data_IF_570448837846
#
_entry.id   IF_570448837846
#
_cell.length_a   1.000
_cell.length_b   1.000
_cell.length_c   1.000
_cell.angle_alpha   90.00
_cell.angle_beta   90.00
_cell.angle_gamma   90.00
#
_symmetry.space_group_name_H-M   'P 1'
#
loop_
_entity.id
_entity.type
_entity.pdbx_description
1 polymer ?
#
# COMPACT_ATOMS: atom_id res chain seq x y z
N UNK A 1 38.05 -28.50 10.35
CA UNK A 1 38.58 -28.18 9.03
C UNK A 1 38.17 -26.68 8.55
N UNK A 2 38.88 -25.87 8.13
CA UNK A 2 38.25 -24.60 7.60
C UNK A 2 37.23 -24.58 6.69
N UNK A 3 36.03 -23.83 6.72
CA UNK A 3 35.22 -23.37 4.93
C UNK A 3 35.51 -21.76 5.39
N UNK A 4 36.29 -20.97 5.01
CA UNK A 4 36.55 -19.39 4.68
C UNK A 4 35.39 -19.42 3.82
N UNK A 5 35.00 -18.26 3.77
CA UNK A 5 34.12 -17.63 2.80
C UNK A 5 34.31 -16.60 3.00
N UNK A 6 35.62 -16.17 2.74
CA UNK A 6 36.02 -14.28 2.55
C UNK A 6 35.03 -13.68 1.98
N UNK A 7 34.18 -12.96 2.63
CA UNK A 7 33.00 -11.78 1.21
C UNK A 7 33.52 -11.82 -0.35
N UNK A 8 33.35 -12.32 -1.13
CA UNK A 8 33.31 -12.56 -2.19
C UNK A 8 33.20 -11.24 -3.03
N UNK A 9 34.06 -10.20 -2.93
CA UNK A 9 33.92 -8.80 -3.39
C UNK A 9 33.30 -9.26 -5.29
N UNK A 10 31.28 -9.21 -4.84
CA UNK A 10 30.88 -9.26 -6.22
C UNK A 10 31.65 -8.41 -7.37
N UNK A 11 31.82 -8.90 -8.42
CA UNK A 11 32.27 -8.16 -9.55
C UNK A 11 31.08 -6.86 -9.76
N UNK A 12 32.33 -5.81 -10.37
CA UNK A 12 31.24 -4.59 -10.70
C UNK A 12 30.27 -4.96 -11.72
N UNK A 13 30.48 -6.34 -12.50
CA UNK A 13 28.99 -6.57 -13.16
C UNK A 13 28.11 -7.50 -12.22
N UNK A 14 28.37 -8.38 -11.50
CA UNK A 14 27.49 -8.71 -10.37
C UNK A 14 26.73 -7.93 -9.55
N UNK A 15 27.59 -6.56 -8.95
CA UNK A 15 26.75 -5.68 -8.45
C UNK A 15 25.66 -5.04 -9.57
N UNK A 16 26.09 -4.45 -10.32
CA UNK A 16 25.14 -4.20 -11.46
C UNK A 16 23.83 -5.00 -11.64
N UNK A 17 24.03 -6.11 -11.98
CA UNK A 17 23.01 -7.13 -12.10
C UNK A 17 22.19 -7.23 -11.00
N UNK A 18 22.70 -7.39 -10.05
CA UNK A 18 22.17 -7.43 -8.78
C UNK A 18 21.23 -6.06 -8.46
N UNK A 19 22.20 -5.17 -8.65
CA UNK A 19 21.04 -3.85 -8.24
C UNK A 19 20.12 -3.14 -9.11
N UNK A 20 20.20 -3.79 -10.40
CA UNK A 20 19.01 -3.80 -11.91
C UNK A 20 17.99 -4.90 -10.73
N UNK A 21 18.15 -5.60 -10.68
CA UNK A 21 17.19 -6.98 -10.42
C UNK A 21 16.45 -6.30 -8.25
N UNK A 22 17.20 -6.03 -7.55
CA UNK A 22 17.04 -5.21 -6.31
C UNK A 22 15.80 -4.16 -6.93
N UNK A 23 15.86 -3.35 -8.10
CA UNK A 23 15.12 -1.59 -8.22
C UNK A 23 14.17 -2.40 -8.84
N UNK A 24 14.18 -3.92 -10.01
CA UNK A 24 12.69 -4.34 -10.75
C UNK A 24 12.14 -4.47 -9.53
N UNK A 25 12.42 -5.51 -8.58
CA UNK A 25 11.72 -6.07 -7.62
C UNK A 25 11.12 -4.80 -6.74
N UNK A 26 11.85 -4.34 -6.20
CA UNK A 26 11.31 -2.75 -5.44
C UNK A 26 10.07 -1.86 -6.28
N UNK A 27 10.15 -1.57 -7.31
CA UNK A 27 9.14 -1.13 -8.46
C UNK A 27 7.94 -2.15 -8.91
N UNK A 28 8.16 -3.50 -8.66
CA UNK A 28 7.02 -4.16 -8.71
C UNK A 28 6.64 -4.17 -7.71
N UNK A 29 6.95 -4.12 -6.57
CA UNK A 29 5.92 -4.65 -5.13
C UNK A 29 5.69 -2.79 -4.56
N UNK A 30 5.58 -1.93 -5.89
CA UNK A 30 5.10 -0.75 -5.48
C UNK A 30 3.63 -0.94 -6.50
N UNK A 31 4.14 -1.15 -7.70
CA UNK A 31 3.08 -1.13 -8.49
C UNK A 31 1.86 -2.41 -7.81
N UNK A 32 2.13 -3.58 -7.60
CA UNK A 32 1.08 -4.30 -6.58
C UNK A 32 0.56 -3.42 -5.56
N UNK A 33 1.20 -2.95 -4.97
CA UNK A 33 0.71 -1.71 -3.77
C UNK A 33 -0.44 -1.11 -4.02
N UNK A 34 -0.24 -0.53 -5.59
CA UNK A 34 -1.65 0.72 -6.35
C UNK A 34 -2.22 -0.27 -6.65
N UNK A 35 -1.93 -2.00 -7.17
CA UNK A 35 -2.72 -2.39 -8.01
C UNK A 35 -4.12 -2.54 -6.85
N UNK A 36 -3.49 -2.89 -5.59
CA UNK A 36 -4.33 -3.05 -4.27
C UNK A 36 -5.19 -1.97 -3.75
N UNK A 37 -4.89 -0.88 -3.91
CA UNK A 37 -5.67 0.27 -3.68
C UNK A 37 -6.99 0.34 -4.86
N UNK A 38 -6.28 0.44 -6.44
CA UNK A 38 -7.35 0.20 -6.73
C UNK A 38 -8.26 -0.62 -6.97
N UNK A 39 -8.04 -1.82 -6.29
CA UNK A 39 -9.21 -2.66 -5.99
C UNK A 39 -9.89 -2.45 -4.82
N UNK A 40 -9.40 -1.76 -4.05
CA UNK A 40 -10.60 -1.19 -2.63
C UNK A 40 -10.94 0.06 -2.85
N UNK A 41 -10.39 0.74 -3.60
CA UNK A 41 -11.39 2.12 -3.51
C UNK A 41 -12.22 2.33 -4.55
N UNK A 42 -13.50 2.55 -3.99
CA UNK A 42 -14.73 2.59 -5.23
C UNK A 42 -14.81 3.51 -6.36
N UNK A 43 -13.86 4.51 -6.20
CA UNK A 43 -13.87 5.45 -6.91
C UNK A 43 -12.90 5.19 -8.12
N UNK A 44 -11.86 4.39 -7.63
CA UNK A 44 -11.25 3.71 -8.75
C UNK A 44 -11.64 2.68 -9.67
N UNK A 45 -11.30 2.96 -10.81
CA UNK A 45 -11.46 2.36 -11.82
C UNK A 45 -10.06 1.17 -12.87
N UNK A 46 -10.30 0.30 -13.40
CA UNK A 46 -9.08 -0.01 -14.14
C UNK A 46 -8.71 0.79 -14.76
N UNK A 47 -9.20 1.63 -15.81
CA UNK A 47 -8.92 2.52 -16.59
C UNK A 47 -7.90 3.36 -16.00
N UNK A 48 -8.20 4.12 -14.61
CA UNK A 48 -7.59 5.03 -13.92
C UNK A 48 -6.02 4.82 -13.59
N UNK A 49 -6.20 3.04 -13.20
CA UNK A 49 -5.10 1.97 -12.39
C UNK A 49 -3.58 2.86 -13.11
N UNK A 50 -3.15 3.69 -13.98
CA UNK A 50 -1.66 4.11 -14.60
C UNK A 50 -1.64 5.54 -13.77
N UNK A 51 -2.61 6.26 -13.35
CA UNK A 51 -1.74 7.65 -12.61
C UNK A 51 -1.99 7.56 -11.02
N UNK A 52 -0.77 7.24 -10.80
CA UNK A 52 -0.20 7.06 -9.64
C UNK A 52 -0.76 8.30 -8.67
N UNK A 53 -0.79 9.86 -9.19
CA UNK A 53 -1.51 10.83 -8.57
C UNK A 53 -2.77 10.86 -8.09
N UNK A 54 -3.58 10.03 -9.13
CA UNK A 54 -5.27 10.31 -8.88
C UNK A 54 -5.14 9.19 -7.92
N UNK A 55 -4.50 7.98 -7.87
CA UNK A 55 -4.88 7.00 -6.90
C UNK A 55 -5.07 7.50 -5.96
N UNK A 56 -3.73 8.11 -5.68
CA UNK A 56 -3.04 8.52 -4.32
C UNK A 56 -4.15 9.49 -4.02
N UNK A 57 -4.74 10.43 -5.03
CA UNK A 57 -5.25 11.40 -4.41
C UNK A 57 -6.52 10.86 -3.74
N UNK A 58 -7.43 10.15 -4.71
CA UNK A 58 -9.13 9.30 -4.63
C UNK A 58 -8.56 8.89 -3.16
N UNK A 59 -7.67 7.86 -3.09
CA UNK A 59 -7.74 6.93 -2.05
C UNK A 59 -7.38 8.21 -0.55
N UNK A 60 -7.27 9.00 -0.63
CA UNK A 60 -6.69 10.36 0.37
C UNK A 60 -8.47 10.56 0.73
N UNK A 61 -9.03 10.93 -0.41
CA UNK A 61 -10.11 11.36 -0.37
C UNK A 61 -11.42 10.07 0.16
N UNK A 62 -11.18 8.72 -0.10
CA UNK A 62 -11.99 7.56 0.47
C UNK A 62 -11.80 7.74 1.64
N UNK A 63 -10.41 8.00 2.37
CA UNK A 63 -10.04 7.58 4.03
C UNK A 63 -11.11 8.55 4.50
N UNK A 64 -11.04 9.66 4.16
CA UNK A 64 -11.60 11.31 4.70
C UNK A 64 -13.22 10.80 4.74
N UNK A 65 -13.80 9.92 3.43
CA UNK A 65 -15.32 9.38 3.85
C UNK A 65 -15.59 8.91 4.66
N UNK A 66 -14.42 7.85 4.91
CA UNK A 66 -14.58 6.99 5.69
C UNK A 66 -14.93 7.01 7.23
N UNK A 67 -14.01 7.76 7.65
CA UNK A 67 -13.82 8.68 8.77
C UNK A 67 -15.63 9.08 9.22
N UNK A 68 -15.58 10.05 8.07
CA UNK A 68 -16.49 10.69 8.28
C UNK A 68 -18.27 9.76 8.19
N UNK A 69 -18.15 9.14 7.95
CA UNK A 69 -19.27 8.01 7.97
C UNK A 69 -19.11 6.85 8.73
N UNK A 70 -17.62 6.95 9.71
CA UNK A 70 -17.86 6.18 10.96
C UNK A 70 -17.79 7.11 11.79
N UNK A 71 -18.14 8.07 11.82
CA UNK A 71 -18.69 9.08 12.89
C UNK A 71 -20.08 9.53 13.10
N UNK A 72 -20.82 9.25 11.80
CA UNK A 72 -21.90 9.70 11.57
C UNK A 72 -22.56 8.47 12.41
N UNK A 73 -21.96 6.86 11.89
CA UNK A 73 -22.58 5.59 12.15
C UNK A 73 -22.40 5.32 13.77
N UNK A 74 -21.51 6.17 14.39
CA UNK A 74 -21.27 5.93 15.95
C UNK A 74 -22.23 7.07 16.56
N UNK A 75 -22.53 8.15 15.89
CA UNK A 75 -23.83 8.66 16.33
C UNK A 75 -24.77 8.27 16.20
N UNK A 76 -25.56 7.63 15.40
CA UNK A 76 -26.34 7.05 14.55
C UNK A 76 -26.87 5.64 16.06
N UNK A 77 -26.00 5.18 16.00
CA UNK A 77 -25.96 3.73 17.26
C UNK A 77 -26.10 4.09 18.51
N UNK A 78 -25.56 5.19 19.08
CA UNK A 78 -25.30 5.93 20.41
C UNK A 78 -27.32 6.15 20.39
N UNK A 79 -27.77 7.88 18.91
CA UNK A 79 -28.88 7.73 19.51
C UNK A 79 -30.25 6.12 19.55
N UNK A 80 -29.50 4.99 18.77
CA UNK A 80 -30.39 4.27 19.02
C UNK A 80 -30.55 3.31 20.16
N UNK A 81 -29.30 3.56 21.15
CA UNK A 81 -28.97 2.65 22.30
C UNK A 81 -28.19 1.69 21.62
N UNK A 82 -27.53 1.48 21.09
CA UNK A 82 -26.67 0.86 20.71
C UNK A 82 -25.32 0.35 21.93
N UNK A 83 -24.96 0.03 22.24
CA UNK A 83 -23.61 -0.33 23.35
C UNK A 83 -22.08 -0.20 21.54
N UNK A 84 -21.45 0.55 22.43
CA UNK A 84 -20.50 0.76 21.26
C UNK A 84 -19.25 0.23 22.05
N UNK A 85 -18.50 -0.39 21.62
CA UNK A 85 -16.64 -0.68 21.78
C UNK A 85 -15.92 0.85 22.65
N UNK A 86 -15.55 0.63 24.04
CA UNK A 86 -14.21 2.18 24.34
C UNK A 86 -13.75 2.15 23.29
N UNK A 87 -12.96 1.42 22.27
CA UNK A 87 -11.72 1.81 21.49
C UNK A 87 -12.28 2.56 20.20
N UNK A 88 -13.50 3.21 19.72
CA UNK A 88 -14.08 3.50 18.30
C UNK A 88 -13.75 5.01 18.38
#
# INVERSE_FOLDING_TARGET
KKSTSNGKQLSEEEKKKHHIRSEHKRREQIRSTFDNLVEVVPELNENESRSELAILTKTSNYIKELKLKNETLIEVARLKGIELPDDL
#
